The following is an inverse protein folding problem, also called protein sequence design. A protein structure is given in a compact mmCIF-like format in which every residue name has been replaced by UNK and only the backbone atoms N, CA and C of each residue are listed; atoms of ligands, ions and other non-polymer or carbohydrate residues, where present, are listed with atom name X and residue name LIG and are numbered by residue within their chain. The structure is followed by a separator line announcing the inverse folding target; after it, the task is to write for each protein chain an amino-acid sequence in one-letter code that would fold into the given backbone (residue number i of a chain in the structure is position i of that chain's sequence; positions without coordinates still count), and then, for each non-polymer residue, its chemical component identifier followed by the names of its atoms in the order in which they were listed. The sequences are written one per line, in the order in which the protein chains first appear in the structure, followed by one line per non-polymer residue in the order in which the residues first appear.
data_IF_752310021004
#
_entry.id   IF_752310021004
#
_cell.length_a   1.000
_cell.length_b   1.000
_cell.length_c   1.000
_cell.angle_alpha   90.00
_cell.angle_beta   90.00
_cell.angle_gamma   90.00
#
_symmetry.space_group_name_H-M   'P 1'
#
loop_
_entity.id
_entity.type
_entity.pdbx_description
1 polymer ?
#
# COMPACT_ATOMS: atom_id res chain seq x y z
N UNK A 1 -37.49 40.59 -33.57
CA UNK A 1 -37.76 38.91 -32.89
C UNK A 1 -36.17 38.24 -33.31
N UNK A 2 -35.50 38.63 -34.61
CA UNK A 2 -34.19 38.08 -34.98
C UNK A 2 -32.74 37.93 -34.09
N UNK A 3 -32.42 38.79 -33.40
CA UNK A 3 -31.26 39.11 -32.13
C UNK A 3 -31.38 38.27 -31.51
N UNK A 4 -32.26 38.21 -30.62
CA UNK A 4 -32.19 37.07 -29.41
C UNK A 4 -32.03 35.68 -30.09
N UNK A 5 -32.80 35.40 -30.96
CA UNK A 5 -32.46 34.16 -31.28
C UNK A 5 -31.35 33.23 -31.85
N UNK A 6 -30.03 34.53 -32.37
CA UNK A 6 -29.36 33.67 -32.73
C UNK A 6 -28.35 33.61 -31.65
N UNK A 7 -28.45 34.76 -30.68
CA UNK A 7 -27.72 34.85 -29.17
C UNK A 7 -28.01 33.86 -28.57
N UNK A 8 -28.95 33.37 -28.66
CA UNK A 8 -29.74 32.00 -27.63
C UNK A 8 -29.13 30.49 -28.69
N UNK A 9 -29.05 30.70 -30.06
CA UNK A 9 -28.32 29.28 -30.28
C UNK A 9 -26.33 29.48 -30.26
N UNK A 10 -26.16 30.73 -29.95
CA UNK A 10 -24.90 30.96 -29.90
C UNK A 10 -24.21 30.56 -28.43
N UNK A 11 -25.11 30.66 -27.36
CA UNK A 11 -24.69 30.43 -25.92
C UNK A 11 -25.08 28.78 -25.97
N UNK A 12 -25.84 28.13 -26.08
CA UNK A 12 -26.01 26.90 -26.68
C UNK A 12 -25.07 26.13 -27.58
N UNK A 13 -24.36 26.08 -27.97
CA UNK A 13 -23.37 26.34 -28.77
C UNK A 13 -22.15 26.54 -28.16
N UNK A 14 -21.93 27.44 -27.03
CA UNK A 14 -21.04 27.48 -26.15
C UNK A 14 -21.13 26.55 -24.78
N UNK A 15 -22.15 26.19 -24.39
CA UNK A 15 -22.62 25.44 -23.74
C UNK A 15 -22.35 23.88 -24.14
N UNK A 16 -22.79 23.60 -25.27
CA UNK A 16 -22.07 21.96 -26.14
C UNK A 16 -20.52 22.13 -26.28
N UNK A 17 -20.04 23.17 -26.19
CA UNK A 17 -18.41 23.14 -26.20
C UNK A 17 -17.80 23.30 -24.61
N UNK A 18 -18.52 23.25 -23.89
CA UNK A 18 -18.02 23.12 -22.56
C UNK A 18 -17.76 21.40 -22.25
N UNK A 19 -16.75 21.06 -23.27
CA UNK A 19 -15.79 19.65 -23.14
C UNK A 19 -15.37 20.14 -21.47
N UNK A 20 -15.78 19.25 -20.44
CA UNK A 20 -14.78 19.71 -19.24
C UNK A 20 -13.57 19.72 -19.54
N UNK A 21 -13.44 20.79 -19.00
CA UNK A 21 -11.82 20.98 -18.76
C UNK A 21 -11.04 20.02 -18.43
N UNK A 22 -10.23 19.51 -19.42
CA UNK A 22 -9.35 17.89 -19.25
C UNK A 22 -8.40 18.70 -19.31
N UNK A 23 -8.23 18.76 -17.72
CA UNK A 23 -7.03 19.52 -16.73
C UNK A 23 -5.73 18.49 -17.45
N UNK A 24 -5.77 18.25 -18.24
CA UNK A 24 -4.60 17.22 -19.13
C UNK A 24 -3.38 18.29 -19.16
N UNK A 25 -2.26 18.01 -18.85
CA UNK A 25 -1.42 19.08 -19.59
C UNK A 25 -0.64 18.52 -20.68
N UNK A 26 -0.03 17.30 -20.37
CA UNK A 26 0.30 16.32 -21.69
C UNK A 26 -0.21 15.08 -21.99
N UNK A 27 -0.71 14.84 -23.52
CA UNK A 27 -0.82 13.52 -23.97
C UNK A 27 0.34 12.50 -24.75
N UNK A 28 -0.74 11.22 -24.47
CA UNK A 28 0.42 10.55 -25.40
C UNK A 28 0.02 9.45 -26.44
N UNK A 29 0.40 9.49 -27.24
CA UNK A 29 -0.29 8.64 -28.27
C UNK A 29 0.34 7.30 -28.24
N UNK A 30 -0.25 6.24 -28.06
CA UNK A 30 -0.13 4.82 -27.71
C UNK A 30 0.61 4.24 -29.13
N UNK A 31 1.40 3.58 -28.61
CA UNK A 31 2.51 3.09 -29.73
C UNK A 31 2.17 1.28 -30.01
N UNK A 32 1.95 0.89 -30.96
CA UNK A 32 2.32 -0.90 -31.38
C UNK A 32 2.41 -1.50 -30.40
N UNK A 33 1.41 -2.55 -29.26
CA UNK A 33 2.26 -3.49 -28.58
C UNK A 33 2.74 -2.47 -27.04
N UNK A 34 2.29 -1.70 -26.46
CA UNK A 34 2.78 -0.77 -25.91
C UNK A 34 1.58 -1.24 -24.20
N UNK A 35 2.10 -1.40 -23.75
CA UNK A 35 1.29 -1.69 -22.09
C UNK A 35 0.95 -0.42 -21.39
N UNK A 36 0.25 -0.26 -20.09
CA UNK A 36 0.27 0.37 -19.44
C UNK A 36 1.45 0.87 -18.85
N UNK A 37 2.15 -0.45 -18.08
CA UNK A 37 3.38 -0.50 -18.00
C UNK A 37 4.14 -0.10 -18.41
N UNK A 38 4.10 -0.17 -19.69
CA UNK A 38 5.22 0.23 -20.59
C UNK A 38 5.52 1.99 -20.75
N UNK A 39 4.62 2.11 -20.76
CA UNK A 39 4.21 3.69 -21.01
C UNK A 39 4.24 4.04 -19.53
N UNK A 40 4.19 4.01 -18.59
CA UNK A 40 4.22 4.35 -17.13
C UNK A 40 5.84 4.69 -16.84
N UNK A 41 6.77 3.51 -17.22
CA UNK A 41 7.94 3.29 -16.81
C UNK A 41 8.86 4.66 -17.88
N UNK A 42 8.63 4.32 -19.41
CA UNK A 42 8.22 5.31 -20.38
C UNK A 42 8.62 6.64 -19.76
N UNK A 43 7.37 7.19 -19.12
CA UNK A 43 7.14 8.36 -18.76
C UNK A 43 7.72 8.88 -17.42
N UNK A 44 8.43 7.69 -16.47
CA UNK A 44 8.57 7.58 -15.11
C UNK A 44 7.79 8.10 -14.13
N UNK A 45 6.68 7.73 -14.45
CA UNK A 45 5.25 7.73 -13.75
C UNK A 45 4.29 6.49 -13.42
N UNK A 46 4.23 6.64 -11.91
CA UNK A 46 3.33 5.14 -11.78
C UNK A 46 1.81 4.87 -12.63
N UNK A 47 2.08 3.19 -12.95
CA UNK A 47 1.04 2.85 -13.75
C UNK A 47 -0.54 3.30 -13.02
N UNK A 48 -0.21 3.94 -11.69
CA UNK A 48 -2.20 3.89 -11.12
C UNK A 48 -2.17 5.35 -11.54
N UNK A 49 -1.24 6.24 -11.60
CA UNK A 49 -1.49 7.93 -12.07
C UNK A 49 -1.89 7.41 -13.14
N UNK A 50 -1.17 6.90 -14.06
CA UNK A 50 -2.06 6.90 -15.60
C UNK A 50 -3.76 6.15 -15.76
N UNK A 51 -3.59 5.21 -14.38
CA UNK A 51 -5.84 5.56 -14.27
C UNK A 51 -6.09 6.22 -13.85
N UNK A 52 -5.55 7.11 -13.05
CA UNK A 52 -5.92 8.32 -12.27
C UNK A 52 -5.87 9.68 -13.49
N UNK A 53 -5.15 9.84 -14.58
CA UNK A 53 -5.22 10.70 -14.86
C UNK A 53 -6.33 10.44 -16.00
N UNK A 54 -6.90 9.12 -16.71
CA UNK A 54 -7.90 9.00 -17.78
C UNK A 54 -8.96 8.25 -17.05
N UNK A 55 -9.58 8.82 -15.96
CA UNK A 55 -10.73 8.40 -14.74
C UNK A 55 -10.93 6.82 -15.08
N UNK A 56 -9.64 6.11 -14.66
CA UNK A 56 -9.77 4.97 -14.45
C UNK A 56 -10.14 3.89 -16.08
N UNK A 57 -10.43 4.72 -17.47
CA UNK A 57 -10.62 4.11 -18.43
C UNK A 57 -9.54 3.37 -19.25
N UNK A 58 -8.50 2.78 -18.56
CA UNK A 58 -7.56 1.91 -19.00
C UNK A 58 -7.33 0.34 -19.56
N UNK A 59 -8.27 -0.25 -19.02
CA UNK A 59 -8.58 -1.41 -19.08
C UNK A 59 -8.40 -2.30 -20.30
N UNK A 60 -8.37 -1.61 -21.35
CA UNK A 60 -7.94 -2.20 -22.17
C UNK A 60 -7.05 -0.98 -23.04
N UNK A 61 -5.47 -1.06 -23.10
CA UNK A 61 -4.76 0.13 -24.24
C UNK A 61 -4.82 -0.39 -25.44
N UNK A 62 -5.16 0.38 -26.55
CA UNK A 62 -5.50 0.49 -28.07
C UNK A 62 -3.81 1.11 -28.72
N UNK A 63 -3.68 0.59 -29.85
CA UNK A 63 -2.72 1.11 -30.39
C UNK A 63 -3.48 2.20 -31.22
N UNK A 64 -2.59 3.31 -31.07
CA UNK A 64 -2.88 5.06 -31.25
C UNK A 64 -3.92 5.57 -30.40
N UNK A 65 -4.29 4.92 -29.46
CA UNK A 65 -5.04 5.33 -28.57
C UNK A 65 -4.55 6.78 -27.74
N UNK A 66 -5.03 7.84 -27.72
CA UNK A 66 -4.26 9.12 -26.64
C UNK A 66 -4.62 9.11 -25.61
N UNK A 67 -3.74 8.85 -24.67
CA UNK A 67 -4.12 8.63 -23.12
C UNK A 67 -3.39 10.23 -22.77
N UNK A 68 -3.96 10.92 -21.16
CA UNK A 68 -3.44 11.54 -20.37
C UNK A 68 -2.40 11.12 -20.09
N UNK A 69 -1.18 11.82 -19.79
CA UNK A 69 0.05 11.25 -18.78
C UNK A 69 0.56 12.30 -17.82
N UNK A 70 0.21 13.37 -17.97
CA UNK A 70 0.20 14.77 -17.22
C UNK A 70 -1.11 15.74 -16.94
N UNK A 71 -1.00 15.26 -15.46
CA UNK A 71 -2.40 16.23 -14.93
C UNK A 71 -2.26 16.51 -13.22
N UNK A 72 -2.97 17.91 -13.34
CA UNK A 72 -3.23 18.33 -12.09
C UNK A 72 -3.82 17.49 -10.77
N UNK A 73 -3.07 16.91 -9.63
CA UNK A 73 -2.97 15.75 -8.91
C UNK A 73 -3.75 16.60 -7.69
N UNK A 74 -5.19 15.62 -7.82
CA UNK A 74 -5.66 15.50 -6.42
C UNK A 74 -5.04 14.63 -5.26
N UNK A 75 -4.61 14.80 -4.81
CA UNK A 75 -4.08 13.64 -3.91
C UNK A 75 -4.87 12.46 -3.17
N UNK A 76 -6.14 13.10 -2.64
CA UNK A 76 -6.96 12.06 -2.35
C UNK A 76 -7.28 11.16 -2.69
N UNK A 77 -7.76 11.69 -4.20
CA UNK A 77 -8.47 11.40 -5.17
C UNK A 77 -7.36 10.30 -5.79
N UNK A 78 -6.13 10.54 -6.05
CA UNK A 78 -5.47 9.96 -6.72
C UNK A 78 -4.67 8.60 -5.65
N UNK A 79 -4.62 8.76 -4.47
CA UNK A 79 -4.53 7.43 -3.14
C UNK A 79 -5.85 6.65 -3.08
N UNK A 80 -6.86 7.25 -3.71
CA UNK A 80 -8.00 5.88 -3.79
C UNK A 80 -8.00 4.97 -5.04
N UNK A 81 -7.51 5.64 -6.25
CA UNK A 81 -7.32 4.81 -7.42
C UNK A 81 -6.40 4.03 -7.00
N UNK A 82 -5.34 4.44 -6.26
CA UNK A 82 -4.00 4.01 -6.00
C UNK A 82 -4.46 2.11 -5.43
N UNK A 83 -5.31 2.56 -4.91
CA UNK A 83 -6.08 1.37 -3.65
C UNK A 83 -7.07 0.25 -4.59
N UNK A 84 -7.75 0.95 -5.21
CA UNK A 84 -8.82 0.26 -6.11
C UNK A 84 -8.36 -0.18 -6.92
N UNK A 85 -7.20 0.10 -7.48
CA UNK A 85 -6.15 -0.42 -8.31
C UNK A 85 -5.31 -1.49 -7.48
N UNK A 86 -4.75 -1.35 -6.47
CA UNK A 86 -4.17 -2.47 -5.42
C UNK A 86 -5.23 -3.51 -5.03
N UNK A 87 -6.67 -3.32 -5.24
CA UNK A 87 -7.22 -4.95 -4.79
C UNK A 87 -7.24 -5.98 -5.97
N UNK A 88 -5.86 -6.51 -5.62
CA UNK A 88 -5.41 -7.35 -6.00
C UNK A 88 -6.00 -9.02 -5.63
N UNK A 89 -6.44 -9.82 -6.57
CA UNK A 89 -6.38 -10.74 -5.96
C UNK A 89 -5.57 -11.57 -5.66
N UNK A 90 -5.35 -12.07 -4.35
CA UNK A 90 -4.53 -13.28 -4.27
C UNK A 90 -5.09 -14.89 -4.79
N UNK A 91 -4.19 -15.21 -5.19
CA UNK A 91 -4.62 -16.87 -5.22
C UNK A 91 -5.62 -17.67 -4.25
N UNK A 92 -6.65 -17.99 -4.41
CA UNK A 92 -7.43 -18.64 -3.54
C UNK A 92 -6.60 -19.52 -3.44
N UNK A 93 -7.26 -20.08 -2.38
CA UNK A 93 -6.74 -21.58 -1.32
C UNK A 93 -6.61 -22.70 -2.40
N UNK A 94 -7.76 -22.99 -3.18
CA UNK A 94 -7.79 -23.48 -4.74
C UNK A 94 -7.00 -23.68 -5.15
N UNK A 95 -6.52 -22.27 -6.06
CA UNK A 95 -5.74 -21.74 -7.09
C UNK A 95 -4.20 -22.51 -6.23
N UNK A 96 -3.72 -21.87 -4.84
CA UNK A 96 -2.72 -22.13 -4.29
C UNK A 96 -2.18 -23.85 -4.14
N UNK A 97 -3.41 -24.33 -3.90
CA UNK A 97 -2.88 -26.25 -3.82
C UNK A 97 -3.13 -26.62 -5.55
N UNK A 98 -3.78 -25.58 -6.59
CA UNK A 98 -3.48 -26.63 -7.41
C UNK A 98 -1.77 -26.02 -7.92
N UNK A 99 -1.03 -24.96 -7.46
CA UNK A 99 -0.06 -24.89 -8.13
C UNK A 99 1.65 -25.38 -7.12
N UNK A 100 1.28 -25.98 -5.74
CA UNK A 100 1.58 -26.86 -4.91
C UNK A 100 1.40 -28.48 -5.87
N UNK A 101 0.52 -28.69 -6.23
CA UNK A 101 0.00 -29.78 -6.97
C UNK A 101 0.92 -30.16 -8.24
N UNK A 102 0.59 -29.21 -8.65
CA UNK A 102 1.66 -29.36 -10.28
C UNK A 102 2.82 -29.32 -9.86
N UNK A 103 3.69 -28.47 -9.24
CA UNK A 103 4.84 -28.55 -8.73
C UNK A 103 5.54 -29.98 -8.27
N UNK A 104 4.74 -30.47 -7.23
CA UNK A 104 4.72 -31.70 -6.82
C UNK A 104 4.90 -32.99 -7.97
N UNK A 105 4.40 -32.56 -8.40
CA UNK A 105 4.09 -33.63 -10.08
C UNK A 105 5.26 -33.48 -10.73
N UNK A 106 5.73 -32.26 -11.17
CA UNK A 106 6.17 -31.63 -12.04
C UNK A 106 8.11 -32.29 -11.77
N UNK A 107 8.30 -31.61 -10.50
CA UNK A 107 9.61 -31.93 -9.69
C UNK A 107 9.53 -32.50 -8.44
N UNK A 108 10.68 -33.26 -8.33
CA UNK A 108 11.14 -34.12 -7.35
C UNK A 108 11.45 -33.45 -6.04
N UNK A 109 11.93 -33.92 -5.10
CA UNK A 109 12.34 -33.15 -4.00
C UNK A 109 13.41 -32.11 -3.87
N UNK A 110 14.56 -32.65 -4.78
CA UNK A 110 15.48 -31.32 -4.60
C UNK A 110 15.62 -30.62 -5.77
N UNK A 111 14.85 -30.97 -6.65
CA UNK A 111 14.49 -30.03 -7.52
C UNK A 111 13.71 -28.94 -6.85
N UNK A 112 12.22 -29.45 -6.03
CA UNK A 112 11.71 -28.28 -5.76
C UNK A 112 12.48 -27.13 -4.66
N UNK A 113 13.39 -28.03 -4.16
CA UNK A 113 14.46 -27.21 -2.83
C UNK A 113 15.42 -26.23 -3.60
N UNK A 114 15.94 -26.22 -4.91
CA UNK A 114 16.71 -25.98 -5.73
C UNK A 114 15.53 -24.78 -6.24
N UNK A 115 14.33 -25.11 -6.46
CA UNK A 115 13.55 -23.76 -7.41
C UNK A 115 12.96 -22.92 -6.10
N UNK A 116 13.05 -23.07 -4.84
CA UNK A 116 13.00 -22.55 -4.16
C UNK A 116 13.65 -21.32 -4.06
N UNK A 117 15.00 -21.92 -3.56
CA UNK A 117 16.23 -21.02 -2.48
C UNK A 117 16.30 -20.35 -4.08
N UNK A 118 16.67 -20.81 -5.43
CA UNK A 118 17.22 -19.67 -6.45
C UNK A 118 15.32 -18.61 -6.49
N UNK A 119 14.43 -18.86 -6.30
CA UNK A 119 13.61 -18.19 -6.32
C UNK A 119 13.74 -17.28 -5.40
N UNK A 120 13.90 -17.41 -4.00
CA UNK A 120 14.12 -16.92 -2.68
C UNK A 120 15.16 -15.54 -2.93
N UNK A 121 16.39 -16.44 -3.58
CA UNK A 121 17.52 -15.34 -3.85
C UNK A 121 17.22 -14.22 -4.79
N UNK A 122 16.43 -14.74 -5.99
CA UNK A 122 15.94 -13.53 -7.12
C UNK A 122 14.99 -12.95 -6.35
N UNK A 123 14.03 -12.95 -5.46
CA UNK A 123 12.72 -12.00 -4.94
C UNK A 123 13.69 -11.27 -3.93
N UNK A 124 14.28 -11.43 -3.37
CA UNK A 124 15.44 -10.71 -1.89
C UNK A 124 16.28 -9.97 -2.45
N UNK A 125 16.33 -9.86 -4.14
CA UNK A 125 17.38 -8.94 -4.53
C UNK A 125 16.36 -8.09 -5.31
N UNK A 126 15.43 -7.78 -5.41
CA UNK A 126 14.36 -7.10 -5.47
C UNK A 126 14.00 -6.06 -4.09
N UNK A 127 12.96 -7.50 -3.11
CA UNK A 127 13.24 -6.74 -2.08
C UNK A 127 14.05 -5.70 -1.14
N UNK A 128 14.82 -5.78 -1.58
CA UNK A 128 16.21 -5.21 -0.95
C UNK A 128 15.94 -3.54 -1.54
N UNK A 129 15.50 -3.48 -2.45
CA UNK A 129 14.83 -1.71 -3.19
C UNK A 129 13.63 -1.22 -2.47
N UNK A 130 12.86 -2.10 -2.49
CA UNK A 130 11.72 -1.67 -1.36
C UNK A 130 12.25 -1.24 -0.35
N UNK A 131 13.03 -2.11 0.87
CA UNK A 131 13.62 -1.96 2.05
C UNK A 131 14.65 -0.38 2.14
N UNK A 132 15.33 -0.05 1.19
CA UNK A 132 16.33 0.53 1.30
C UNK A 132 16.07 2.37 1.10
N UNK A 133 14.59 2.69 0.91
CA UNK A 133 13.93 3.55 0.20
C UNK A 133 12.84 4.62 1.30
N UNK A 134 13.46 4.33 2.31
CA UNK A 134 12.59 5.29 3.58
C UNK A 134 12.84 6.89 3.80
N UNK A 135 12.08 7.48 3.50
CA UNK A 135 11.21 8.83 4.58
C UNK A 135 12.08 10.04 4.40
N UNK A 136 13.77 9.74 4.38
CA UNK A 136 13.97 11.25 4.44
C UNK A 136 14.77 12.23 3.04
N UNK A 137 14.66 10.99 2.21
CA UNK A 137 15.11 11.44 0.97
C UNK A 137 15.17 10.22 -0.14
N UNK A 138 14.33 9.92 -0.77
CA UNK A 138 14.03 9.21 -1.37
C UNK A 138 14.59 9.56 -2.60
N UNK A 139 15.56 8.70 -3.74
CA UNK A 139 16.14 8.91 -4.25
C UNK A 139 16.09 8.09 -5.75
N UNK A 140 15.43 8.82 -6.57
CA UNK A 140 14.84 7.89 -7.28
C UNK A 140 16.18 6.90 -8.35
N UNK A 141 17.11 8.01 -8.56
CA UNK A 141 17.72 7.11 -9.66
C UNK A 141 18.70 6.05 -8.47
N UNK A 142 19.20 6.27 -7.43
CA UNK A 142 19.06 4.88 -6.41
C UNK A 142 18.44 3.87 -6.73
N UNK A 143 17.34 4.01 -6.78
CA UNK A 143 15.81 3.26 -6.82
C UNK A 143 15.81 2.54 -7.97
N UNK A 144 15.92 3.07 -9.33
CA UNK A 144 16.24 2.76 -10.07
C UNK A 144 17.71 1.87 -10.64
N UNK A 145 18.27 2.05 -9.62
CA UNK A 145 19.87 1.66 -9.87
C UNK A 145 19.86 0.07 -9.25
N UNK A 146 18.97 0.25 -8.00
CA UNK A 146 18.49 -0.92 -7.25
C UNK A 146 17.97 -2.26 -8.01
N UNK A 147 16.82 -1.46 -8.59
CA UNK A 147 16.31 -2.47 -9.79
C UNK A 147 16.61 -2.93 -10.77
N UNK A 148 17.78 -2.25 -11.31
CA UNK A 148 18.30 -2.56 -12.52
C UNK A 148 19.17 -3.60 -12.35
N UNK A 149 20.02 -3.78 -11.09
CA UNK A 149 21.38 -4.43 -10.35
C UNK A 149 20.26 -5.82 -10.06
N UNK A 150 18.84 -6.15 -9.20
CA UNK A 150 17.93 -7.07 -9.50
C UNK A 150 17.65 -7.71 -10.09
N UNK A 151 17.79 -6.49 -11.76
CA UNK A 151 17.25 -6.96 -12.90
C UNK A 151 18.39 -8.10 -13.63
N UNK A 152 19.49 -7.66 -13.30
CA UNK A 152 20.72 -7.99 -13.90
C UNK A 152 20.98 -9.41 -13.20
N UNK A 153 20.41 -9.54 -11.76
CA UNK A 153 21.10 -11.04 -11.41
C UNK A 153 19.55 -11.92 -11.62
N UNK A 154 18.36 -11.58 -11.85
CA UNK A 154 17.32 -12.32 -12.28
C UNK A 154 17.93 -12.91 -13.51
N UNK A 155 18.11 -11.91 -14.58
CA UNK A 155 18.45 -12.63 -15.95
C UNK A 155 19.83 -13.10 -15.83
N UNK A 156 20.71 -13.26 -15.27
CA UNK A 156 21.96 -14.44 -15.07
C UNK A 156 21.01 -15.82 -14.55
N UNK A 157 20.13 -15.91 -13.65
CA UNK A 157 19.55 -16.79 -13.48
C UNK A 157 18.64 -17.41 -14.57
N UNK A 158 17.76 -16.65 -15.17
CA UNK A 158 16.73 -17.38 -16.63
C UNK A 158 17.85 -17.50 -17.70
N UNK A 159 18.89 -17.25 -18.03
CA UNK A 159 19.78 -17.22 -18.85
C UNK A 159 20.76 -18.60 -18.68
N UNK A 160 20.84 -19.22 -17.31
CA UNK A 160 21.84 -20.25 -16.79
C UNK A 160 21.01 -21.64 -17.08
N UNK A 161 21.77 -22.38 -17.83
CA UNK A 161 21.11 -23.89 -18.33
C UNK A 161 21.26 -25.04 -16.70
N UNK A 162 21.98 -23.95 -15.70
CA UNK A 162 22.07 -24.92 -14.57
C UNK A 162 21.09 -24.59 -13.77
N UNK A 163 19.98 -23.70 -13.79
CA UNK A 163 19.03 -23.47 -13.10
C UNK A 163 17.78 -23.88 -13.80
N UNK A 164 17.12 -24.14 -12.46
CA UNK A 164 15.80 -24.75 -13.24
C UNK A 164 14.92 -22.81 -13.55
N UNK A 165 15.15 -22.33 -11.97
CA UNK A 165 14.17 -21.03 -12.36
C UNK A 165 14.26 -20.52 -13.36
N UNK A 166 13.48 -20.47 -14.47
CA UNK A 166 13.17 -19.25 -15.27
C UNK A 166 11.89 -18.60 -15.74
N UNK A 167 11.64 -17.92 -16.93
CA UNK A 167 10.56 -17.28 -17.16
C UNK A 167 9.60 -18.37 -18.01
N UNK A 168 10.84 -19.35 -18.70
CA UNK A 168 9.54 -20.52 -19.46
C UNK A 168 8.97 -21.38 -18.25
N UNK A 169 9.64 -21.61 -16.94
CA UNK A 169 9.51 -22.51 -15.62
C UNK A 169 8.18 -22.20 -15.55
N UNK A 170 8.45 -20.60 -15.33
CA UNK A 170 6.93 -19.95 -14.43
C UNK A 170 5.95 -19.56 -15.52
N UNK A 171 6.06 -19.67 -16.27
CA UNK A 171 4.59 -19.19 -17.37
C UNK A 171 4.21 -20.80 -17.70
N UNK A 172 5.16 -22.08 -17.92
CA UNK A 172 4.63 -23.20 -18.30
C UNK A 172 3.83 -23.59 -16.77
N UNK A 173 4.35 -23.30 -15.61
CA UNK A 173 3.21 -23.90 -14.34
C UNK A 173 1.87 -22.76 -14.73
N UNK A 174 2.16 -21.98 -14.79
CA UNK A 174 0.73 -20.65 -14.97
C UNK A 174 -0.26 -21.54 -15.71
N UNK A 175 0.56 -21.93 -16.84
CA UNK A 175 -0.42 -22.28 -18.06
C UNK A 175 -1.43 -23.38 -17.61
N UNK A 176 -0.40 -24.78 -16.74
CA UNK A 176 -1.11 -25.78 -16.49
C UNK A 176 -2.10 -25.53 -15.17
N UNK A 177 -1.94 -24.19 -14.57
CA UNK A 177 -3.04 -23.64 -13.32
C UNK A 177 -4.39 -23.48 -13.60
N UNK A 178 -3.87 -23.14 -15.65
CA UNK A 178 -5.11 -22.63 -15.96
C UNK A 178 -5.10 -21.18 -15.56
N UNK A 179 -4.40 -20.44 -15.66
CA UNK A 179 -4.01 -18.88 -14.99
C UNK A 179 -3.61 -18.51 -16.02
N UNK A 180 -4.53 -16.83 -16.86
CA UNK A 180 -4.14 -16.13 -17.68
C UNK A 180 -2.79 -14.84 -17.15
N UNK A 181 -2.11 -15.60 -16.42
CA UNK A 181 -1.06 -15.21 -16.11
C UNK A 181 0.26 -15.63 -16.65
N UNK A 182 0.69 -14.41 -17.53
CA UNK A 182 2.04 -14.91 -18.20
C UNK A 182 2.89 -13.67 -17.95
N UNK A 183 4.31 -13.46 -17.50
CA UNK A 183 5.27 -12.81 -17.33
C UNK A 183 6.46 -12.86 -18.45
N UNK A 184 6.77 -11.49 -19.05
CA UNK A 184 8.00 -11.48 -19.02
C UNK A 184 9.09 -11.30 -18.60
N UNK A 185 10.02 -11.50 -18.93
CA UNK A 185 11.50 -11.73 -18.97
C UNK A 185 12.02 -9.97 -17.75
N UNK A 186 11.28 -9.10 -18.36
CA UNK A 186 11.21 -7.49 -17.80
C UNK A 186 10.35 -7.19 -16.86
N UNK A 187 9.36 -8.58 -16.61
CA UNK A 187 8.17 -8.05 -15.36
C UNK A 187 8.51 -7.50 -14.56
N UNK A 188 9.10 -8.72 -13.75
CA UNK A 188 9.66 -8.16 -12.18
C UNK A 188 10.57 -6.88 -12.04
N UNK A 189 11.59 -6.40 -13.09
CA UNK A 189 12.02 -4.65 -13.10
C UNK A 189 11.28 -3.99 -13.53
N UNK A 190 10.27 -3.91 -14.07
CA UNK A 190 9.21 -3.21 -14.76
C UNK A 190 8.10 -2.58 -12.86
N UNK A 191 7.71 -3.96 -12.56
CA UNK A 191 7.24 -3.51 -11.26
C UNK A 191 7.96 -2.88 -10.07
N UNK A 192 9.04 -3.23 -9.97
CA UNK A 192 10.17 -2.83 -9.19
C UNK A 192 10.71 -0.94 -9.76
N UNK A 193 10.59 -0.73 -10.99
CA UNK A 193 10.76 0.91 -11.39
C UNK A 193 8.90 1.39 -11.30
N UNK A 194 8.05 0.86 -11.09
CA UNK A 194 6.58 1.17 -10.57
C UNK A 194 6.69 1.57 -9.22
N UNK A 195 7.26 0.75 -8.48
CA UNK A 195 7.44 1.13 -7.16
C UNK A 195 8.55 2.09 -6.98
N UNK A 196 9.33 2.66 -7.94
CA UNK A 196 10.57 3.73 -7.52
C UNK A 196 9.51 5.04 -8.11
N UNK A 197 8.99 4.90 -9.02
CA UNK A 197 8.06 5.73 -9.67
C UNK A 197 7.02 6.47 -8.89
N UNK A 198 6.18 5.22 -8.33
CA UNK A 198 5.22 5.92 -6.75
C UNK A 198 5.61 6.58 -5.84
N UNK A 199 6.81 6.29 -5.41
CA UNK A 199 7.65 7.00 -4.26
C UNK A 199 7.98 8.15 -4.48
N UNK A 200 8.69 8.53 -5.82
CA UNK A 200 9.35 9.55 -6.52
C UNK A 200 7.72 10.45 -6.40
N UNK A 201 7.02 10.04 -7.45
CA UNK A 201 5.47 10.71 -7.48
C UNK A 201 5.00 11.28 -6.22
N UNK A 202 5.11 10.75 -5.62
CA UNK A 202 4.17 11.10 -3.87
C UNK A 202 5.10 12.14 -3.21
N UNK A 203 6.78 12.09 -3.10
CA UNK A 203 7.72 12.72 -2.80
C UNK A 203 7.61 14.28 -3.32
N UNK A 204 7.52 14.32 -4.57
CA UNK A 204 7.85 15.50 -5.36
C UNK A 204 6.37 16.70 -4.87
N UNK A 205 5.24 15.82 -4.79
CA UNK A 205 3.87 16.18 -4.43
C UNK A 205 4.29 16.81 -3.21
N UNK A 206 4.88 16.01 -2.17
CA UNK A 206 4.78 16.54 -0.54
C UNK A 206 6.21 18.01 -0.71
N UNK A 207 6.95 17.78 -1.30
CA UNK A 207 8.70 18.94 -1.67
C UNK A 207 7.67 19.94 -1.97
N UNK A 208 6.79 19.83 -2.94
CA UNK A 208 5.91 21.21 -3.18
C UNK A 208 4.82 21.56 -2.09
N UNK A 209 4.35 20.96 -1.08
CA UNK A 209 3.45 21.34 0.15
C UNK A 209 4.09 21.91 0.98
N UNK A 210 5.85 21.51 0.90
CA UNK A 210 6.46 22.19 2.35
C UNK A 210 7.14 23.10 2.47
N UNK A 211 7.51 24.04 0.95
CA UNK A 211 7.48 25.00 0.70
C UNK A 211 7.08 26.03 1.01
N UNK A 212 5.83 25.82 1.46
CA UNK A 212 3.98 26.60 2.38
C UNK A 212 4.05 26.29 3.54
N UNK A 213 4.46 25.70 3.83
CA UNK A 213 4.21 25.66 5.44
C UNK A 213 6.07 25.32 6.65
N UNK A 214 5.91 26.85 7.24
CA UNK A 214 6.78 26.44 8.40
C UNK A 214 6.54 25.82 9.47
N UNK A 215 7.41 24.92 10.02
CA UNK A 215 8.08 23.89 11.00
C UNK A 215 7.63 24.86 11.79
N UNK A 216 6.38 24.19 13.02
CA UNK A 216 6.58 24.51 14.35
C UNK A 216 7.29 23.77 15.09
N UNK A 217 8.46 23.79 15.94
CA UNK A 217 9.02 22.99 17.10
C UNK A 217 8.46 22.65 18.09
N UNK A 218 8.08 22.03 19.04
CA UNK A 218 7.18 21.49 20.09
C UNK A 218 7.89 20.91 21.42
N UNK A 219 7.94 21.24 22.32
CA UNK A 219 8.48 20.98 23.55
C UNK A 219 7.80 19.61 23.81
N UNK A 220 9.31 18.93 24.71
CA UNK A 220 9.51 17.78 25.46
C UNK A 220 7.78 17.60 26.57
N UNK A 221 7.44 16.49 26.61
CA UNK A 221 6.59 15.61 27.39
C UNK A 221 7.00 16.37 29.60
N UNK A 222 5.54 16.75 30.07
CA UNK A 222 5.99 16.94 31.40
C UNK A 222 5.85 15.35 31.79
N UNK A 223 6.29 14.53 32.92
CA UNK A 223 6.01 14.02 33.84
C UNK A 223 5.29 14.18 34.48
N UNK A 224 4.15 13.97 34.75
CA UNK A 224 3.46 14.25 35.92
C UNK A 224 3.11 12.63 36.83
N UNK A 225 3.67 12.58 37.76
CA UNK A 225 3.49 11.84 39.33
C UNK A 225 2.44 11.35 39.80
N UNK A 226 2.80 9.99 40.42
CA UNK A 226 2.36 9.16 41.09
C UNK A 226 1.39 9.87 41.89
N UNK A 227 -0.42 9.48 41.56
CA UNK A 227 -1.18 8.67 42.69
C UNK A 227 -1.73 7.66 42.57
N UNK A 228 -1.40 6.25 43.20
CA UNK A 228 -2.11 4.81 43.00
C UNK A 228 -3.53 5.29 43.35
N UNK A 229 -4.40 4.44 42.92
CA UNK A 229 -5.48 4.20 43.47
C UNK A 229 -6.84 3.72 42.99
N UNK A 230 -7.14 2.38 43.01
CA UNK A 230 -8.13 1.50 42.02
C UNK A 230 -7.21 1.27 40.53
N UNK A 231 -7.52 -0.22 40.68
CA UNK A 231 -6.42 -0.87 39.82
C UNK A 231 -7.66 -0.71 38.33
N UNK A 232 -7.23 -0.08 37.45
CA UNK A 232 -7.33 -0.20 36.16
C UNK A 232 -7.54 -1.56 35.65
N UNK A 233 -8.38 -1.90 34.91
CA UNK A 233 -8.50 -3.27 35.07
C UNK A 233 -7.58 -3.46 33.48
N UNK A 234 -6.62 -4.26 33.78
CA UNK A 234 -5.89 -4.25 32.37
C UNK A 234 -6.69 -4.99 31.04
N UNK A 235 -6.23 -4.90 29.69
CA UNK A 235 -6.72 -5.29 29.01
C UNK A 235 -7.14 -6.93 28.93
N UNK A 236 -7.93 -7.80 28.64
CA UNK A 236 -8.16 -8.91 28.47
C UNK A 236 -7.61 -9.42 27.28
N UNK A 237 -6.57 -10.50 26.80
CA UNK A 237 -6.37 -10.85 26.19
C UNK A 237 -7.15 -12.46 25.93
N UNK A 238 -7.88 -12.39 24.40
CA UNK A 238 -8.79 -13.51 24.07
C UNK A 238 -8.12 -14.65 23.30
N UNK A 239 -6.70 -14.29 22.65
CA UNK A 239 -6.45 -15.07 21.84
C UNK A 239 -4.96 -14.71 20.81
N UNK A 240 -4.82 -15.20 20.02
CA UNK A 240 -4.20 -14.59 18.96
C UNK A 240 -4.90 -14.83 17.18
N UNK A 241 -4.76 -13.98 16.53
CA UNK A 241 -4.42 -14.60 15.06
C UNK A 241 -3.50 -14.33 14.10
N UNK A 242 -3.37 -14.78 13.13
CA UNK A 242 -1.65 -15.17 12.55
C UNK A 242 -2.21 -14.38 10.85
N UNK A 243 -1.14 -13.01 10.77
CA UNK A 243 -1.42 -12.80 9.66
C UNK A 243 0.32 -13.37 9.58
N UNK A 244 0.33 -14.24 7.96
CA UNK A 244 1.63 -14.61 7.64
C UNK A 244 2.59 -15.38 8.77
N UNK A 245 3.37 -15.37 9.48
CA UNK A 245 4.02 -15.56 10.85
C UNK A 245 3.61 -14.74 11.61
N UNK A 246 3.44 -14.03 11.86
CA UNK A 246 2.70 -12.76 12.77
C UNK A 246 2.13 -13.13 13.39
N UNK A 247 2.15 -13.25 14.86
CA UNK A 247 1.18 -13.75 15.66
C UNK A 247 0.44 -12.51 16.25
N UNK A 248 -0.76 -12.03 15.74
CA UNK A 248 -1.19 -10.73 16.21
C UNK A 248 -2.26 -10.78 17.70
N UNK A 249 -2.22 -10.02 18.38
CA UNK A 249 -3.10 -10.47 19.66
C UNK A 249 -4.30 -10.11 19.69
N UNK A 250 -5.13 -10.60 20.44
CA UNK A 250 -6.79 -10.40 20.30
C UNK A 250 -7.54 -10.27 21.18
N UNK A 251 -7.74 -8.43 21.54
CA UNK A 251 -8.37 -8.23 23.18
C UNK A 251 -9.86 -8.27 22.78
N UNK A 252 -10.39 -8.40 24.39
CA UNK A 252 -11.66 -8.55 24.36
C UNK A 252 -12.25 -6.65 24.56
N UNK A 253 -13.53 -6.52 24.10
CA UNK A 253 -13.94 -5.26 24.36
C UNK A 253 -14.15 -4.90 25.57
N UNK A 254 -13.22 -4.95 26.99
CA UNK A 254 -13.43 -4.45 27.89
C UNK A 254 -12.84 -2.86 28.22
N UNK A 255 -11.70 -2.45 27.67
CA UNK A 255 -11.21 -1.23 27.66
C UNK A 255 -12.16 -0.25 27.11
N UNK A 256 -12.07 1.08 27.74
CA UNK A 256 -13.57 1.84 27.66
C UNK A 256 -13.27 2.59 26.11
N UNK A 257 -12.11 2.55 25.28
CA UNK A 257 -12.20 3.11 23.83
C UNK A 257 -12.58 1.74 22.69
N UNK A 258 -12.55 0.96 23.26
CA UNK A 258 -12.94 -0.20 22.38
C UNK A 258 -14.54 -0.06 22.43
N UNK A 259 -15.00 0.10 23.60
CA UNK A 259 -16.90 -0.04 24.20
C UNK A 259 -17.11 1.42 23.21
N UNK A 260 -16.44 2.31 23.10
CA UNK A 260 -17.16 3.26 23.29
C UNK A 260 -16.86 3.32 21.49
N UNK A 261 -16.49 2.16 20.71
CA UNK A 261 -16.65 2.60 19.25
C UNK A 261 -15.11 3.40 18.74
N UNK A 262 -14.36 3.90 19.21
CA UNK A 262 -13.42 4.73 19.14
C UNK A 262 -12.34 4.15 18.04
N UNK A 263 -12.26 2.47 18.52
CA UNK A 263 -10.85 2.01 17.62
C UNK A 263 -11.37 1.03 16.76
N UNK A 264 -12.19 1.09 15.44
CA UNK A 264 -12.87 0.60 14.48
C UNK A 264 -12.13 0.36 13.63
N UNK A 265 -10.87 -0.03 13.25
CA UNK A 265 -10.48 -0.49 12.12
C UNK A 265 -9.45 0.35 11.35
N UNK A 266 -9.12 0.51 10.34
CA UNK A 266 -9.20 1.17 9.53
C UNK A 266 -9.67 2.55 8.84
N UNK A 267 -10.16 3.02 9.77
CA UNK A 267 -11.27 4.61 9.14
C UNK A 267 -10.52 5.87 8.58
N UNK A 268 -9.60 5.00 7.25
CA UNK A 268 -9.03 6.64 6.76
C UNK A 268 -10.69 7.00 6.04
N UNK A 269 -10.52 8.09 5.14
CA UNK A 269 -11.48 8.84 4.64
C UNK A 269 -12.15 7.32 3.69
N UNK A 270 -11.72 6.87 3.67
CA UNK A 270 -12.12 6.12 2.45
C UNK A 270 -12.58 4.30 2.20
N UNK A 271 -13.73 4.25 2.67
CA UNK A 271 -14.25 2.74 2.97
C UNK A 271 -13.95 1.92 1.76
N UNK A 272 -12.83 2.14 0.96
CA UNK A 272 -12.16 1.37 -0.34
C UNK A 272 -10.53 1.40 0.63
N UNK A 273 -10.24 1.51 1.72
CA UNK A 273 -8.96 1.42 2.75
C UNK A 273 -9.16 0.56 3.24
N UNK A 274 -10.19 -0.67 3.31
CA UNK A 274 -10.39 -1.64 4.28
C UNK A 274 -9.64 -3.01 3.98
N UNK A 275 -7.92 -3.09 4.06
CA UNK A 275 -7.32 -3.95 3.88
C UNK A 275 -7.12 -4.25 4.96
N UNK A 276 -7.89 -5.80 4.95
CA UNK A 276 -8.57 -5.99 6.27
C UNK A 276 -6.47 -7.08 6.92
N UNK A 277 -5.33 -6.78 6.36
CA UNK A 277 -4.45 -7.58 7.05
C UNK A 277 -3.56 -6.05 7.71
N UNK A 278 -3.69 -4.86 7.57
CA UNK A 278 -3.75 -3.57 8.08
C UNK A 278 -4.43 -3.40 9.32
N UNK A 279 -5.55 -3.56 9.06
CA UNK A 279 -6.69 -3.31 9.94
C UNK A 279 -6.12 -3.22 11.42
N UNK A 280 -5.07 -4.09 12.37
CA UNK A 280 -4.42 -4.42 13.00
C UNK A 280 -3.74 -3.38 13.88
N UNK A 281 -2.99 -2.98 12.95
CA UNK A 281 -1.80 -1.69 12.65
C UNK A 281 -2.56 0.04 13.16
N UNK A 282 -3.80 -0.07 12.09
CA UNK A 282 -4.88 1.30 12.25
C UNK A 282 -5.37 0.94 13.37
N UNK A 283 -5.94 -0.04 14.36
CA UNK A 283 -6.32 -0.23 15.37
C UNK A 283 -5.24 0.67 16.75
N UNK A 284 -4.47 0.18 16.40
CA UNK A 284 -3.04 0.86 17.32
C UNK A 284 -2.66 2.19 17.04
N UNK A 285 -2.80 2.41 15.60
CA UNK A 285 -2.38 4.17 15.58
C UNK A 285 -3.84 4.92 16.29
N UNK A 286 -5.45 4.82 16.18
CA UNK A 286 -6.25 5.30 17.18
C UNK A 286 -5.84 4.76 18.41
N UNK A 287 -5.25 3.50 18.75
CA UNK A 287 -5.56 4.02 20.12
C UNK A 287 -4.01 4.66 20.72
N UNK A 288 -2.73 5.08 19.66
CA UNK A 288 -2.00 5.58 19.88
C UNK A 288 -2.83 7.36 19.69
N UNK A 289 -3.29 7.74 18.89
CA UNK A 289 -4.13 9.16 18.91
C UNK A 289 -4.85 9.62 20.35
N UNK A 290 -5.21 8.50 20.91
CA UNK A 290 -5.77 9.20 22.24
C UNK A 290 -5.31 9.34 22.95
N UNK A 291 -3.77 8.97 23.04
CA UNK A 291 -2.78 8.37 24.35
C UNK A 291 -1.84 9.16 23.97
N UNK A 292 -1.50 9.26 22.55
CA UNK A 292 0.03 10.18 22.40
C UNK A 292 0.08 11.91 21.93
N UNK A 293 0.74 12.64 22.70
CA UNK A 293 1.02 13.85 22.52
C UNK A 293 1.46 14.61 20.49
N UNK A 294 2.00 13.34 20.58
CA UNK A 294 2.61 13.27 18.96
C UNK A 294 1.72 12.92 18.05
N UNK A 295 1.07 13.39 17.13
CA UNK A 295 0.61 13.08 15.96
C UNK A 295 1.32 12.12 14.80
N UNK A 296 2.69 12.92 14.96
CA UNK A 296 4.01 12.00 13.96
C UNK A 296 4.32 11.09 14.44
N UNK A 297 4.77 10.43 15.51
CA UNK A 297 5.05 9.57 16.54
C UNK A 297 4.17 8.59 15.99
N UNK A 298 2.70 8.77 16.08
CA UNK A 298 1.57 7.60 15.51
C UNK A 298 1.41 7.58 14.27
N UNK A 299 1.64 8.47 13.61
CA UNK A 299 1.66 8.05 11.94
C UNK A 299 3.20 7.57 11.84
N UNK A 300 4.12 7.65 12.27
CA UNK A 300 5.48 7.14 12.03
C UNK A 300 5.02 5.50 12.33
N UNK A 301 4.47 5.25 13.68
CA UNK A 301 4.45 3.97 14.12
C UNK A 301 3.55 3.17 13.32
N UNK A 302 2.32 3.62 12.72
CA UNK A 302 1.98 2.98 12.00
C UNK A 302 2.48 2.62 10.62
N UNK A 303 3.10 3.45 10.09
CA UNK A 303 3.61 3.20 9.04
C UNK A 303 4.62 1.58 9.00
N UNK A 304 5.51 1.66 10.58
CA UNK A 304 6.09 0.97 10.51
C UNK A 304 5.86 -0.72 11.09
N UNK A 305 4.87 -0.24 11.61
CA UNK A 305 3.52 -1.61 11.56
C UNK A 305 3.27 -2.32 10.64
N UNK A 306 2.67 -1.02 9.13
CA UNK A 306 2.11 -1.85 8.12
C UNK A 306 3.30 -2.29 7.25
N UNK A 307 4.15 -1.85 7.43
CA UNK A 307 5.75 -2.67 6.63
C UNK A 307 5.66 -3.63 7.32
N UNK A 308 5.78 -3.89 8.76
CA UNK A 308 6.30 -5.26 9.52
C UNK A 308 5.39 -6.41 8.83
N UNK A 309 3.81 -6.06 9.46
CA UNK A 309 2.99 -6.73 8.45
C UNK A 309 2.98 -7.15 6.73
N UNK A 310 3.30 -6.35 6.18
CA UNK A 310 3.66 -6.64 4.72
C UNK A 310 5.31 -7.68 4.50
N UNK A 311 5.60 -7.05 5.38
CA UNK A 311 7.22 -8.49 5.39
C UNK A 311 7.08 -10.14 6.11
N UNK A 312 6.07 -9.68 6.79
CA UNK A 312 5.88 -11.26 7.77
C UNK A 312 4.66 -11.56 7.16
N UNK A 313 3.69 -11.49 5.45
CA UNK A 313 2.90 -11.73 5.22
C UNK A 313 3.51 -12.04 3.75
N UNK A 314 4.52 -11.20 3.14
CA UNK A 314 4.68 -11.16 1.85
C UNK A 314 5.98 -11.32 1.29
N UNK A 315 6.72 -11.33 2.69
CA UNK A 315 8.42 -12.09 2.25
C UNK A 315 8.83 -12.87 2.15
N UNK A 316 7.73 -14.09 2.51
CA UNK A 316 7.73 -15.85 2.45
C UNK A 316 8.60 -15.93 1.36
N UNK A 317 9.32 -16.90 1.34
CA UNK A 317 10.47 -17.47 0.36
C UNK A 317 10.26 -18.93 -0.19
N UNK A 318 9.25 -18.66 -1.51
CA UNK A 318 9.21 -19.87 -2.19
C UNK A 318 9.11 -19.70 -3.07
N UNK A 319 8.85 -20.41 -4.26
CA UNK A 319 8.86 -20.65 -5.69
C UNK A 319 7.25 -20.34 -6.04
N UNK A 320 6.46 -21.14 -4.92
CA UNK A 320 5.23 -20.87 -5.34
C UNK A 320 4.53 -19.21 -5.52
N UNK A 321 5.08 -18.58 -4.23
CA UNK A 321 4.96 -17.15 -4.04
C UNK A 321 5.14 -16.16 -5.28
N UNK A 322 6.20 -16.76 -6.21
CA UNK A 322 6.41 -16.04 -7.54
C UNK A 322 4.67 -16.44 -7.99
N UNK A 323 3.95 -17.00 -8.01
CA UNK A 323 2.25 -17.28 -8.42
C UNK A 323 1.20 -16.60 -7.56
N UNK A 324 1.76 -16.03 -6.67
CA UNK A 324 0.45 -15.09 -5.95
C UNK A 324 0.48 -13.78 -6.56
N UNK A 325 1.01 -13.63 -7.72
CA UNK A 325 0.80 -12.62 -8.91
C UNK A 325 1.13 -11.29 -8.37
N UNK A 326 0.20 -9.90 -8.19
CA UNK A 326 0.89 -9.08 -8.49
C UNK A 326 0.34 -8.46 -6.76
N UNK A 327 0.00 -9.17 -6.20
CA UNK A 327 0.02 -9.08 -4.30
C UNK A 327 1.17 -9.39 -3.95
N UNK A 328 2.45 -8.79 -4.22
CA UNK A 328 3.49 -9.21 -3.73
C UNK A 328 4.28 -8.20 -2.36
N UNK A 329 5.22 -7.95 -1.92
CA UNK A 329 6.06 -7.48 -1.37
C UNK A 329 5.85 -5.74 -1.35
N UNK A 330 6.47 -5.67 -2.75
CA UNK A 330 6.42 -4.36 -3.17
C UNK A 330 5.15 -3.67 -3.23
N UNK A 331 3.84 -4.44 -3.51
CA UNK A 331 2.79 -4.18 -3.88
C UNK A 331 2.08 -3.21 -2.70
N UNK A 332 2.44 -4.50 -1.20
CA UNK A 332 1.93 -4.20 0.28
C UNK A 332 2.47 -3.08 0.59
N UNK A 333 4.16 -3.12 -0.08
CA UNK A 333 4.40 -1.35 0.67
C UNK A 333 4.18 -0.07 0.39
N UNK A 334 3.83 -0.39 -1.09
CA UNK A 334 3.33 0.51 -1.87
C UNK A 334 1.78 1.19 -1.01
N UNK A 335 0.92 0.06 -0.60
CA UNK A 335 -0.45 -0.07 0.07
C UNK A 335 -0.01 0.65 1.24
N UNK A 336 0.97 0.36 2.36
CA UNK A 336 1.10 0.68 2.99
C UNK A 336 2.03 2.25 3.13
N UNK A 337 2.68 2.69 2.02
CA UNK A 337 3.00 3.75 2.17
C UNK A 337 1.69 5.34 1.81
N UNK A 338 0.71 4.47 1.16
CA UNK A 338 -0.90 5.19 0.87
C UNK A 338 -1.32 5.30 2.08
N UNK A 339 -1.75 4.39 3.02
CA UNK A 339 -2.15 4.64 4.19
C UNK A 339 -1.59 5.58 5.37
N UNK A 340 0.00 5.74 5.22
CA UNK A 340 0.28 6.55 6.06
C UNK A 340 0.34 7.97 5.35
N UNK A 341 0.17 8.27 4.17
CA UNK A 341 0.21 9.77 3.71
C UNK A 341 -1.08 10.11 4.03
N UNK A 342 -2.03 9.08 3.78
CA UNK A 342 -3.73 9.78 4.42
C UNK A 342 -3.29 9.75 5.57
N UNK A 343 -3.24 9.09 6.55
CA UNK A 343 -3.02 9.91 7.50
C UNK A 343 -2.40 11.07 8.12
N UNK A 344 -1.07 11.31 7.47
CA UNK A 344 -0.16 12.86 7.44
C UNK A 344 -1.16 13.79 7.37
N UNK A 345 -1.23 13.88 6.14
CA UNK A 345 -2.33 14.87 5.15
C UNK A 345 -3.39 15.11 5.73
N UNK A 346 -3.72 14.20 6.17
CA UNK A 346 -5.74 14.02 6.26
C UNK A 346 -6.43 13.63 7.85
N UNK A 347 -5.27 13.05 8.47
CA UNK A 347 -5.86 12.83 9.88
C UNK A 347 -5.63 13.40 10.97
N UNK A 348 -5.09 15.00 11.03
CA UNK A 348 -5.71 15.80 12.17
C UNK A 348 -6.85 16.31 12.28
N UNK A 349 -7.67 16.28 11.80
CA UNK A 349 -9.07 16.41 12.47
C UNK A 349 -9.94 15.42 13.30
N UNK A 350 -8.89 13.58 12.92
CA UNK A 350 -9.08 12.54 13.65
C UNK A 350 -8.35 12.36 15.00
N UNK A 351 -6.86 12.67 14.88
CA UNK A 351 -5.94 13.07 16.23
C UNK A 351 -7.00 13.88 17.10
N UNK A 352 -7.27 15.09 16.69
CA UNK A 352 -8.06 15.89 17.62
C UNK A 352 -9.17 15.64 18.30
N UNK A 353 -9.75 14.86 17.23
CA UNK A 353 -11.49 14.23 18.17
C UNK A 353 -10.77 13.23 18.88
N UNK A 354 -9.96 12.53 18.97
CA UNK A 354 -9.34 11.40 19.57
C UNK A 354 -8.89 11.84 20.89
N UNK A 355 -8.08 12.90 20.86
CA UNK A 355 -7.50 13.27 22.05
C UNK A 355 -8.33 14.01 22.96
N UNK A 356 -9.04 15.19 22.29
CA UNK A 356 -10.52 15.74 23.01
C UNK A 356 -11.07 15.15 23.59
N UNK A 357 -11.18 13.77 23.06
CA UNK A 357 -12.88 12.52 24.06
C UNK A 357 -11.68 12.12 25.12
N UNK A 358 -10.25 12.06 25.35
CA UNK A 358 -9.53 11.63 26.39
C UNK A 358 -9.81 12.44 27.28
N UNK A 359 -9.23 13.96 27.11
CA UNK A 359 -9.30 14.92 27.84
C UNK A 359 -10.43 15.58 28.25
N UNK A 360 -11.56 15.08 28.13
CA UNK A 360 -12.89 15.01 28.38
C UNK A 360 -13.37 14.25 29.47
N UNK A 361 -12.77 13.04 29.57
CA UNK A 361 -13.10 11.53 30.26
C UNK A 361 -12.67 11.92 32.05
N UNK A 362 -12.97 11.70 32.89
CA UNK A 362 -12.63 11.54 34.12
C UNK A 362 -11.79 10.43 34.44
N UNK A 363 -11.59 9.23 33.68
CA UNK A 363 -10.80 8.34 33.86
C UNK A 363 -9.74 7.90 32.64
N UNK A 364 -8.69 9.36 32.20
CA UNK A 364 -7.96 9.04 30.93
C UNK A 364 -6.49 8.22 31.53
N UNK A 365 -5.94 8.46 32.62
CA UNK A 365 -5.15 7.86 33.08
C UNK A 365 -5.44 6.05 33.46
N UNK A 366 -6.65 5.54 33.10
CA UNK A 366 -6.69 3.96 33.07
C UNK A 366 -6.41 4.05 31.42
N UNK A 367 -7.25 4.56 30.66
CA UNK A 367 -6.98 4.33 29.55
C UNK A 367 -6.26 4.47 28.71
N UNK A 368 -5.09 5.85 29.33
CA UNK A 368 -3.54 5.50 28.51
C UNK A 368 -2.90 5.45 29.72
N UNK A 369 -3.39 4.00 30.51
CA UNK A 369 -1.90 3.58 31.42
C UNK A 369 -0.82 2.82 30.74
N UNK A 370 0.44 2.41 31.37
CA UNK A 370 1.01 1.87 30.48
C UNK A 370 1.11 0.56 30.13
N UNK A 371 0.30 -0.08 30.81
CA UNK A 371 -0.15 -1.84 30.34
C UNK A 371 -1.06 -1.21 29.68
N UNK A 372 -1.63 -0.46 29.20
CA UNK A 372 -2.90 -0.42 27.92
C UNK A 372 -1.58 -0.08 26.69
N UNK A 373 -1.13 0.97 27.01
CA UNK A 373 -0.02 1.85 25.71
C UNK A 373 0.79 0.62 25.58
N UNK A 374 1.48 -0.47 25.97
CA UNK A 374 2.39 -1.60 25.55
C UNK A 374 1.46 -2.43 24.88
N UNK A 375 0.20 -2.82 25.46
CA UNK A 375 -0.68 -3.68 24.65
C UNK A 375 -1.03 -3.35 23.14
N UNK A 376 -1.25 -2.09 23.27
CA UNK A 376 -2.24 -1.26 21.73
C UNK A 376 -1.76 -0.57 21.63
N UNK A 377 -0.67 0.58 21.98
CA UNK A 377 -0.05 1.43 21.02
C UNK A 377 1.30 1.09 20.45
N UNK A 378 1.66 0.01 20.46
CA UNK A 378 3.47 -0.34 20.39
C UNK A 378 2.97 -1.82 20.09
N UNK A 379 1.76 -2.34 19.20
CA UNK A 379 2.06 -3.07 18.43
C UNK A 379 0.40 -3.48 17.86
N UNK A 380 0.66 -3.69 16.89
CA UNK A 380 -0.84 -4.80 16.05
C UNK A 380 -1.19 -4.91 16.74
N UNK A 381 -3.15 -5.07 16.67
CA UNK A 381 -3.98 -6.05 17.77
C UNK A 381 -5.23 -5.88 17.15
N UNK A 382 -6.11 -6.75 16.85
CA UNK A 382 -7.36 -7.01 16.34
C UNK A 382 -8.18 -7.00 17.86
N UNK A 383 -9.13 -6.63 17.71
CA UNK A 383 -10.31 -6.43 18.98
C UNK A 383 -11.21 -7.71 18.47
N UNK A 384 -12.26 -7.88 19.76
CA UNK A 384 -13.53 -8.87 19.50
C UNK A 384 -14.62 -8.71 18.56
N UNK A 385 -14.77 -7.52 18.06
CA UNK A 385 -15.51 -7.42 16.14
C UNK A 385 -15.23 -7.54 15.52
N UNK A 386 -13.90 -7.62 15.32
CA UNK A 386 -12.91 -7.46 14.10
C UNK A 386 -12.89 -9.16 13.03
N UNK A 387 -13.98 -9.93 14.07
CA UNK A 387 -14.92 -11.55 13.19
C UNK A 387 -15.52 -10.85 12.06
N UNK A 388 -15.02 -11.00 10.71
CA UNK A 388 -15.61 -11.90 9.81
C UNK A 388 -16.50 -12.85 9.54
#
# INVERSE_FOLDING_TARGET
MGLYKNLFCLALLSLSLAEPIDNCSEYYKVGKNESILDIANKHKLPATALFYFNDNKLNEIKENQVICINKEVDMLKYLEVMVNHSELQELSKKEKSKVEKIINKKFNKDEIEELNQTSDFASLSFNKVFESNLFNKFDLNKCERGCSNAQKIFNEINKSEDNLLSVSTINNIAEDVNTDFKIKNNTLYQNCLDFCYTNNFIQQYREEKEEAEEFVEIESIPEKNKFEKRGCSGPSRKGTEKIGDLKVSRYYDNNELLKAGRIDGCSAPFEVLKIDIFKPACNAHYYCYHCSSSKSQCDSTLYSQLKTICKEKYLSLGFDNLFNGYKNYGTCMTEALGYYLAVVDFGEGGYNSDRGWVEGKNNSDCVCSNACISNFMNQPFYTEKDKV
#
